data_IF_403568547612
#
_entry.id   IF_403568547612
#
_cell.length_a   1.000
_cell.length_b   1.000
_cell.length_c   1.000
_cell.angle_alpha   90.00
_cell.angle_beta   90.00
_cell.angle_gamma   90.00
#
_symmetry.space_group_name_H-M   'P 1'
#
loop_
_entity.id
_entity.type
_entity.pdbx_description
1 polymer ?
#
# COMPACT_ATOMS: atom_id res chain seq x y z
N UNK A 1 2.32 -89.87 -6.79
CA UNK A 1 2.04 -90.28 -5.61
C UNK A 1 2.93 -89.35 -4.76
N UNK A 2 2.18 -88.87 -3.71
CA UNK A 2 2.13 -88.13 -2.24
C UNK A 2 3.73 -87.77 -2.29
N UNK A 3 3.63 -86.84 -1.03
CA UNK A 3 2.65 -85.62 -0.25
C UNK A 3 4.11 -85.19 1.19
N UNK A 4 3.69 -84.01 1.60
CA UNK A 4 3.97 -83.52 2.68
C UNK A 4 5.42 -82.91 2.86
N UNK A 5 5.53 -81.68 3.28
CA UNK A 5 4.90 -81.10 4.53
C UNK A 5 6.30 -80.63 5.60
N UNK A 6 6.25 -79.39 5.81
CA UNK A 6 7.12 -79.37 7.32
C UNK A 6 8.79 -78.70 7.05
N UNK A 7 9.47 -77.58 7.67
CA UNK A 7 8.91 -76.88 8.11
C UNK A 7 10.47 -76.34 9.17
N UNK A 8 10.57 -74.62 9.18
CA UNK A 8 11.19 -73.80 9.95
C UNK A 8 13.26 -74.21 9.94
N UNK A 9 14.18 -73.24 9.64
CA UNK A 9 15.19 -72.65 9.66
C UNK A 9 15.27 -71.51 10.53
N UNK A 10 14.60 -70.87 12.17
CA UNK A 10 14.92 -69.82 12.34
C UNK A 10 16.54 -69.29 12.31
N UNK A 11 17.35 -68.43 11.56
CA UNK A 11 18.23 -67.50 11.66
C UNK A 11 17.59 -65.93 12.16
N UNK A 12 17.87 -65.72 13.35
CA UNK A 12 17.64 -64.48 13.48
C UNK A 12 18.70 -63.35 13.43
N UNK A 13 18.44 -62.81 11.89
CA UNK A 13 19.24 -61.74 11.87
C UNK A 13 18.30 -60.41 11.92
N UNK A 14 19.07 -59.51 12.78
CA UNK A 14 18.66 -58.38 13.52
C UNK A 14 18.60 -57.49 12.35
N UNK A 15 17.67 -56.75 12.29
CA UNK A 15 17.80 -55.21 10.84
C UNK A 15 18.22 -54.39 11.36
N UNK A 16 19.49 -53.47 10.35
CA UNK A 16 20.37 -52.98 10.39
C UNK A 16 19.92 -51.78 10.65
N UNK A 17 19.75 -50.64 11.21
CA UNK A 17 18.77 -49.44 11.39
C UNK A 17 19.47 -48.60 10.33
N UNK A 18 18.66 -48.31 9.22
CA UNK A 18 18.41 -47.64 8.53
C UNK A 18 18.38 -46.40 8.43
N UNK A 19 19.16 -45.44 9.12
CA UNK A 19 18.80 -43.85 8.87
C UNK A 19 18.41 -43.44 8.04
N UNK A 20 17.56 -43.05 8.14
CA UNK A 20 16.55 -42.30 6.83
C UNK A 20 16.51 -41.06 6.84
N UNK A 21 17.76 -40.29 6.37
CA UNK A 21 18.06 -38.97 6.29
C UNK A 21 16.58 -38.39 5.85
N UNK A 22 15.66 -38.32 6.69
CA UNK A 22 14.69 -37.47 5.91
C UNK A 22 14.47 -35.80 5.45
N UNK A 23 14.56 -36.14 3.89
CA UNK A 23 14.64 -34.51 3.18
C UNK A 23 13.33 -33.38 4.29
N UNK A 24 14.18 -32.79 4.15
CA UNK A 24 13.05 -31.18 5.22
C UNK A 24 11.92 -31.41 4.51
N UNK A 25 10.59 -31.40 5.59
CA UNK A 25 9.22 -31.08 5.10
C UNK A 25 9.12 -30.11 4.69
N UNK A 26 8.28 -29.80 3.54
CA UNK A 26 8.33 -28.19 2.61
C UNK A 26 7.58 -27.49 3.32
N UNK A 27 7.04 -27.97 4.36
CA UNK A 27 6.69 -26.78 5.80
C UNK A 27 7.80 -26.17 6.36
N UNK A 28 8.83 -26.80 6.64
CA UNK A 28 9.87 -26.21 7.35
C UNK A 28 10.34 -25.51 6.07
N UNK A 29 10.89 -26.08 4.81
CA UNK A 29 11.88 -25.00 4.25
C UNK A 29 10.83 -23.73 4.07
N UNK A 30 9.32 -23.71 3.98
CA UNK A 30 8.37 -22.52 3.74
C UNK A 30 8.77 -21.83 4.93
N UNK A 31 9.05 -22.09 6.42
CA UNK A 31 9.38 -21.58 7.60
C UNK A 31 10.80 -20.59 7.19
N UNK A 32 11.51 -21.73 7.11
CA UNK A 32 12.94 -21.09 6.69
C UNK A 32 13.10 -19.74 6.04
N UNK A 33 12.32 -20.36 4.66
CA UNK A 33 12.42 -19.11 4.15
C UNK A 33 11.53 -18.01 3.98
N UNK A 34 10.19 -18.19 4.95
CA UNK A 34 9.63 -16.61 5.20
C UNK A 34 10.23 -16.17 6.39
N UNK A 35 11.14 -17.24 7.32
CA UNK A 35 12.12 -16.44 8.49
C UNK A 35 13.07 -15.57 7.77
N UNK A 36 14.19 -15.83 6.90
CA UNK A 36 15.01 -15.25 6.06
C UNK A 36 14.09 -14.20 5.33
N UNK A 37 13.17 -14.42 4.76
CA UNK A 37 12.58 -13.00 4.44
C UNK A 37 11.94 -11.87 4.81
N UNK A 38 11.51 -12.27 6.60
CA UNK A 38 11.34 -11.48 7.56
C UNK A 38 12.35 -10.95 8.54
N UNK A 39 13.53 -11.73 8.13
CA UNK A 39 14.76 -10.65 8.68
C UNK A 39 15.02 -9.84 7.62
N UNK A 40 15.55 -10.56 6.24
CA UNK A 40 16.35 -9.59 5.17
C UNK A 40 14.99 -7.85 5.07
N UNK A 41 14.00 -8.28 4.97
CA UNK A 41 12.85 -7.04 5.53
C UNK A 41 12.98 -6.11 6.54
N UNK A 42 13.29 -6.62 7.65
CA UNK A 42 13.53 -5.70 8.69
C UNK A 42 15.09 -5.07 8.66
N UNK A 43 15.55 -5.74 7.97
CA UNK A 43 17.48 -5.31 7.89
C UNK A 43 17.54 -4.05 6.89
N UNK A 44 16.87 -4.13 5.68
CA UNK A 44 16.70 -3.44 4.76
C UNK A 44 15.37 -2.06 5.09
N UNK A 45 14.88 -2.66 5.40
CA UNK A 45 13.71 -1.35 5.79
C UNK A 45 13.25 -1.46 7.28
N UNK A 46 14.37 -0.73 7.96
CA UNK A 46 13.74 -0.98 9.38
C UNK A 46 12.77 0.02 9.36
N UNK A 47 11.71 -0.94 9.65
CA UNK A 47 10.64 0.60 10.37
C UNK A 47 10.82 0.93 11.67
N UNK A 48 11.60 2.10 11.65
CA UNK A 48 11.43 2.34 13.13
C UNK A 48 10.03 2.54 13.78
N UNK A 49 10.16 1.64 15.26
CA UNK A 49 9.45 1.20 15.70
C UNK A 49 9.04 2.68 16.35
N UNK A 50 7.63 3.79 16.10
CA UNK A 50 7.39 4.86 17.03
C UNK A 50 7.16 4.01 18.53
N UNK A 51 7.94 3.76 19.58
CA UNK A 51 8.10 3.66 20.89
C UNK A 51 6.77 2.82 21.42
N UNK A 52 5.39 2.13 20.19
CA UNK A 52 4.43 1.37 20.17
C UNK A 52 4.78 0.00 20.10
N UNK A 53 4.35 -0.78 21.67
CA UNK A 53 4.29 -2.28 21.45
C UNK A 53 3.76 -3.07 20.16
N UNK A 54 3.12 -2.63 19.43
CA UNK A 54 1.79 -3.70 18.97
C UNK A 54 2.38 -3.47 17.02
N UNK A 55 3.40 -2.96 16.56
CA UNK A 55 4.22 -3.42 15.46
C UNK A 55 3.61 -2.27 14.51
N UNK A 56 2.20 -1.58 14.61
CA UNK A 56 1.53 -0.70 14.04
C UNK A 56 2.77 0.34 13.75
N UNK A 57 2.80 0.80 12.46
CA UNK A 57 3.20 2.17 11.72
C UNK A 57 2.26 3.08 10.90
N UNK A 58 2.80 4.36 11.24
CA UNK A 58 2.24 5.22 10.69
C UNK A 58 2.93 6.40 9.84
N UNK A 59 2.53 6.98 8.49
CA UNK A 59 3.59 7.71 7.87
C UNK A 59 1.86 8.91 7.35
N UNK A 60 3.00 10.02 7.18
CA UNK A 60 2.11 11.04 6.62
C UNK A 60 2.56 12.06 5.33
N UNK A 61 1.81 12.88 4.91
CA UNK A 61 1.80 13.29 3.86
C UNK A 61 1.36 14.19 3.25
N UNK A 62 2.65 15.53 3.75
CA UNK A 62 1.80 17.21 3.67
C UNK A 62 1.79 17.69 2.72
N UNK A 63 0.67 17.51 2.14
CA UNK A 63 -0.09 17.86 0.94
C UNK A 63 0.28 19.54 0.34
N UNK A 64 1.35 19.91 -0.80
CA UNK A 64 1.67 20.98 -1.38
C UNK A 64 0.90 21.44 -2.91
N UNK A 65 0.48 22.50 -2.54
CA UNK A 65 0.41 22.80 -4.43
C UNK A 65 2.06 22.46 -5.53
N UNK A 66 1.53 21.97 -6.21
CA UNK A 66 2.79 21.68 -7.26
C UNK A 66 3.27 22.95 -8.09
N UNK A 67 4.40 23.06 -7.36
CA UNK A 67 4.92 24.45 -7.99
C UNK A 67 4.90 25.06 -9.70
N UNK A 68 4.48 23.85 -10.50
CA UNK A 68 3.95 23.71 -11.76
C UNK A 68 2.75 23.94 -11.79
N UNK A 69 1.89 24.29 -10.89
CA UNK A 69 0.23 24.86 -11.16
C UNK A 69 -0.09 26.03 -11.60
N UNK A 70 -0.98 26.16 -12.72
CA UNK A 70 -1.04 27.42 -13.03
C UNK A 70 -1.67 28.46 -12.37
N UNK A 71 -2.21 29.53 -11.82
CA UNK A 71 -2.21 30.51 -11.08
C UNK A 71 -4.42 30.36 -10.78
N UNK A 72 -4.70 29.98 -11.90
CA UNK A 72 -6.19 30.01 -12.25
C UNK A 72 -6.50 28.67 -11.63
N UNK A 73 -5.28 27.84 -11.15
CA UNK A 73 -5.89 25.84 -10.51
C UNK A 73 -5.81 26.43 -8.95
N UNK A 74 -6.83 25.29 -8.52
CA UNK A 74 -7.24 25.18 -7.04
C UNK A 74 -5.60 25.09 -6.40
N UNK A 75 -5.30 26.09 -5.37
CA UNK A 75 -4.14 25.59 -4.40
C UNK A 75 -4.47 24.91 -3.09
N UNK A 76 -4.17 23.56 -3.50
CA UNK A 76 -4.50 22.35 -2.45
C UNK A 76 -3.91 22.13 -1.64
N UNK A 77 -4.13 22.13 -0.52
CA UNK A 77 -3.26 21.63 0.72
C UNK A 77 -3.66 20.83 1.81
N UNK A 78 -2.88 20.11 2.73
CA UNK A 78 -4.04 19.56 3.72
C UNK A 78 -2.65 18.27 4.19
N UNK A 79 -3.33 17.62 4.59
CA UNK A 79 -2.68 15.93 5.04
C UNK A 79 -3.38 14.49 4.97
N UNK A 80 -2.37 14.02 3.88
CA UNK A 80 -2.87 12.34 3.90
C UNK A 80 -1.91 11.65 4.84
N UNK A 81 -2.63 10.71 5.67
CA UNK A 81 -1.91 10.17 6.78
C UNK A 81 -2.37 8.57 6.53
N UNK A 82 -1.39 7.86 6.76
CA UNK A 82 -2.27 6.35 6.50
C UNK A 82 -1.18 5.69 8.18
N UNK A 83 -1.80 4.61 8.32
CA UNK A 83 -2.12 3.48 9.56
C UNK A 83 -2.08 1.88 8.65
N UNK A 84 -1.13 0.96 9.47
CA UNK A 84 -1.14 -0.12 8.74
C UNK A 84 -0.01 -1.20 10.00
N UNK A 85 -0.89 -1.76 10.63
CA UNK A 85 -1.09 -2.59 12.08
C UNK A 85 0.05 -3.33 11.89
N UNK A 86 -0.01 -4.51 10.80
CA UNK A 86 1.37 -5.25 10.50
C UNK A 86 1.83 -5.75 9.66
N UNK A 87 3.01 -5.99 8.42
CA UNK A 87 2.77 -6.26 7.05
C UNK A 87 1.97 -6.60 6.29
N UNK A 88 1.00 -7.87 7.06
CA UNK A 88 0.14 -8.69 6.00
C UNK A 88 -1.44 -7.70 6.19
N UNK A 89 -1.52 -6.38 7.31
CA UNK A 89 -2.40 -5.77 7.33
C UNK A 89 -3.17 -4.95 6.63
N UNK A 90 -4.11 -4.43 6.03
CA UNK A 90 -4.86 -3.86 5.37
C UNK A 90 -4.28 -2.39 5.35
N UNK A 91 -3.57 -1.37 4.83
CA UNK A 91 -3.88 -0.19 5.01
C UNK A 91 -4.86 0.44 5.19
N UNK A 92 -4.71 1.59 5.94
CA UNK A 92 -6.55 2.44 6.10
C UNK A 92 -5.24 3.70 5.72
N UNK A 93 -6.21 5.23 5.44
CA UNK A 93 -6.02 6.43 4.96
C UNK A 93 -6.93 7.42 6.01
N UNK A 94 -6.49 8.40 5.99
CA UNK A 94 -7.26 9.37 6.20
C UNK A 94 -6.82 10.49 5.34
N UNK A 95 -7.74 11.12 4.24
CA UNK A 95 -7.67 12.89 3.52
C UNK A 95 -8.28 13.37 3.93
N UNK A 96 -7.07 14.52 4.30
CA UNK A 96 -7.73 15.92 5.09
C UNK A 96 -7.32 16.76 4.26
N UNK A 97 -8.30 17.48 3.60
CA UNK A 97 -7.44 18.29 2.26
C UNK A 97 -8.55 19.96 2.40
N UNK A 98 -8.08 21.09 1.82
CA UNK A 98 -8.15 22.03 1.81
C UNK A 98 -8.30 22.64 0.15
N UNK A 99 -9.07 23.81 0.54
CA UNK A 99 -8.29 24.81 -1.30
C UNK A 99 -8.57 24.48 -2.23
N UNK A 100 -10.08 23.22 -2.21
CA UNK A 100 -11.21 23.50 -3.95
C UNK A 100 -11.99 24.68 -3.56
N UNK A 101 -12.29 24.87 -4.89
CA UNK A 101 -13.19 25.90 -5.35
C UNK A 101 -14.53 25.44 -4.12
N UNK A 102 -15.13 26.79 -3.74
CA UNK A 102 -16.59 26.76 -3.55
C UNK A 102 -17.79 26.09 -3.94
N UNK A 103 -17.96 26.29 -5.50
CA UNK A 103 -19.05 25.86 -6.40
C UNK A 103 -19.94 24.15 -6.43
N UNK A 104 -20.85 24.20 -5.75
CA UNK A 104 -21.51 23.13 -5.77
C UNK A 104 -21.56 21.85 -7.10
N UNK A 105 -21.04 22.49 -8.11
CA UNK A 105 -20.81 21.62 -9.55
C UNK A 105 -19.14 20.76 -9.62
N UNK A 106 -18.66 20.86 -8.59
CA UNK A 106 -17.37 20.61 -8.83
C UNK A 106 -17.23 18.69 -9.07
N UNK A 107 -16.71 18.55 -10.31
CA UNK A 107 -16.36 16.92 -10.63
C UNK A 107 -15.38 16.47 -9.60
N UNK A 108 -15.39 15.51 -9.33
CA UNK A 108 -14.60 14.44 -8.29
C UNK A 108 -12.75 14.94 -8.67
N UNK A 109 -12.07 14.23 -8.28
CA UNK A 109 -10.71 14.73 -8.48
C UNK A 109 -9.81 13.31 -7.53
N UNK A 110 -9.53 12.80 -8.77
CA UNK A 110 -8.04 11.47 -8.52
C UNK A 110 -7.20 11.53 -7.46
N UNK A 111 -7.11 10.59 -7.04
CA UNK A 111 -5.65 10.92 -5.37
C UNK A 111 -5.14 9.45 -5.65
N UNK A 112 -3.75 9.58 -5.95
CA UNK A 112 -3.16 8.11 -6.42
C UNK A 112 -1.60 7.93 -5.93
N UNK A 113 -1.16 7.10 -5.66
CA UNK A 113 0.23 7.21 -5.44
C UNK A 113 1.70 7.27 -6.73
N UNK A 114 2.21 7.99 -6.74
CA UNK A 114 3.35 7.94 -7.93
C UNK A 114 4.63 7.03 -7.15
N UNK A 115 5.62 6.85 -8.34
CA UNK A 115 6.51 6.09 -8.27
C UNK A 115 7.49 6.54 -7.19
N UNK A 116 8.23 7.79 -7.67
CA UNK A 116 8.81 8.88 -6.95
C UNK A 116 8.56 9.71 -5.69
N UNK A 117 9.47 9.76 -4.26
CA UNK A 117 9.25 11.47 -3.66
C UNK A 117 9.81 12.14 -4.45
N UNK A 118 10.11 12.31 -5.46
CA UNK A 118 10.71 13.80 -6.61
C UNK A 118 10.12 15.39 -6.24
N UNK A 119 10.32 15.78 -5.83
CA UNK A 119 9.39 16.75 -6.03
C UNK A 119 10.11 18.32 -6.63
N UNK A 120 11.46 18.20 -7.00
CA UNK A 120 12.30 18.89 -7.72
C UNK A 120 12.41 20.04 -8.90
N UNK A 121 10.85 19.38 -9.47
CA UNK A 121 10.03 19.96 -10.46
C UNK A 121 8.28 19.83 -10.30
N UNK A 122 8.25 19.97 -9.25
CA UNK A 122 6.57 19.79 -8.47
C UNK A 122 6.54 18.45 -8.49
N UNK A 123 5.17 18.83 -8.84
CA UNK A 123 4.64 17.13 -8.89
C UNK A 123 5.07 16.58 -10.44
N UNK A 124 5.54 17.36 -11.20
CA UNK A 124 5.53 16.58 -12.47
C UNK A 124 6.75 15.54 -12.25
N UNK A 125 7.60 15.66 -11.54
CA UNK A 125 8.63 14.71 -11.30
C UNK A 125 8.53 13.50 -10.66
N UNK A 126 7.32 13.29 -9.98
CA UNK A 126 6.97 12.13 -8.84
C UNK A 126 7.11 11.00 -10.24
N UNK A 127 6.91 10.68 -11.13
CA UNK A 127 6.86 9.89 -12.37
C UNK A 127 5.75 9.30 -12.78
N UNK A 128 5.24 7.88 -12.82
CA UNK A 128 3.96 7.78 -13.33
C UNK A 128 3.20 7.06 -12.25
N UNK A 129 2.21 6.59 -12.26
CA UNK A 129 1.64 5.51 -11.01
C UNK A 129 2.33 4.81 -10.32
N UNK A 130 2.73 4.28 -9.32
CA UNK A 130 3.30 3.64 -8.63
C UNK A 130 3.21 1.83 -8.99
N UNK A 131 3.51 1.41 -9.77
CA UNK A 131 3.23 0.08 -10.20
C UNK A 131 4.42 -0.81 -9.72
N UNK A 132 4.47 -1.61 -9.14
CA UNK A 132 5.47 -2.67 -8.86
C UNK A 132 5.08 -4.14 -9.52
N UNK A 133 3.84 -4.06 -9.51
CA UNK A 133 3.19 -5.54 -10.32
C UNK A 133 3.31 -5.49 -11.64
N UNK A 134 3.37 -4.66 -12.55
CA UNK A 134 3.33 -3.86 -13.81
C UNK A 134 1.58 -4.43 -14.79
N UNK A 135 0.80 -3.99 -13.58
CA UNK A 135 -0.88 -4.19 -13.98
C UNK A 135 -1.03 -2.92 -14.71
N UNK A 136 -2.28 -3.08 -15.23
CA UNK A 136 -2.97 -2.02 -15.91
C UNK A 136 -4.05 -1.73 -14.45
N UNK A 137 -3.74 0.20 -14.54
CA UNK A 137 -4.43 0.68 -13.91
C UNK A 137 -6.36 0.15 -14.42
N UNK A 138 -7.04 0.70 -13.02
CA UNK A 138 -6.97 1.09 -11.84
C UNK A 138 -6.59 -0.32 -10.77
N UNK A 139 -5.48 -1.01 -10.87
CA UNK A 139 -5.30 -2.00 -9.93
C UNK A 139 -3.68 -1.84 -9.40
N UNK A 140 -3.33 -0.64 -9.89
CA UNK A 140 -1.92 -0.32 -9.02
C UNK A 140 -2.57 -0.29 -7.20
N UNK A 141 -1.15 -0.80 -6.37
CA UNK A 141 -1.88 -0.43 -4.79
C UNK A 141 -2.19 1.14 -4.25
N UNK A 142 -1.34 1.91 -5.07
CA UNK A 142 -1.48 3.49 -4.82
C UNK A 142 -3.44 3.85 -5.71
N UNK A 143 -3.44 2.76 -6.28
CA UNK A 143 -5.00 3.99 -7.29
C UNK A 143 -6.17 3.86 -6.26
N UNK A 144 -6.48 5.24 -5.40
CA UNK A 144 -7.01 5.43 -4.25
C UNK A 144 -8.20 5.68 -5.29
N UNK A 145 -8.57 6.04 -6.52
CA UNK A 145 -9.52 6.73 -7.34
C UNK A 145 -10.46 7.59 -6.83
N UNK A 146 -11.48 8.26 -7.03
CA UNK A 146 -12.15 9.20 -7.24
C UNK A 146 -12.84 9.71 -5.66
N UNK A 147 -12.54 11.03 -5.00
CA UNK A 147 -12.86 11.95 -4.27
C UNK A 147 -13.51 13.18 -4.79
N UNK A 148 -14.75 13.48 -3.50
CA UNK A 148 -15.64 14.66 -4.29
C UNK A 148 -15.31 15.57 -3.01
N UNK A 149 -15.01 16.36 -3.89
CA UNK A 149 -14.77 17.96 -2.27
C UNK A 149 -16.30 18.18 -2.22
N UNK A 150 -16.13 18.98 -1.34
CA UNK A 150 -17.45 19.33 -0.22
C UNK A 150 -17.07 20.74 0.30
N UNK A 151 -17.69 21.93 0.03
CA UNK A 151 -17.39 22.81 0.77
C UNK A 151 -16.26 23.28 0.99
N UNK A 152 -15.53 23.21 -0.35
CA UNK A 152 -13.52 23.40 -0.87
C UNK A 152 -12.92 22.63 0.17
N UNK A 153 -13.31 21.12 0.54
CA UNK A 153 -12.80 20.08 1.27
C UNK A 153 -12.93 18.67 0.75
N UNK A 154 -11.92 18.04 1.25
CA UNK A 154 -12.12 16.85 1.28
C UNK A 154 -11.77 16.16 2.70
N UNK A 155 -12.55 15.64 3.26
CA UNK A 155 -12.55 14.85 4.66
C UNK A 155 -13.29 13.09 4.31
N UNK A 156 -12.08 12.50 4.45
CA UNK A 156 -12.27 10.80 3.44
C UNK A 156 -11.49 10.36 4.49
N UNK A 157 -12.41 8.77 5.26
CA UNK A 157 -11.78 7.88 5.70
C UNK A 157 -11.78 6.65 4.45
N UNK A 158 -10.41 5.78 4.38
CA UNK A 158 -10.49 4.65 3.45
C UNK A 158 -10.15 4.02 4.09
N UNK A 159 -10.40 2.14 4.49
CA UNK A 159 -10.14 1.35 5.02
C UNK A 159 -9.65 0.09 3.73
N UNK A 160 -9.06 -1.15 3.87
CA UNK A 160 -9.09 -2.05 3.04
C UNK A 160 -8.28 -2.03 1.99
N UNK A 161 -7.51 -0.97 2.18
CA UNK A 161 -6.29 -0.41 0.70
C UNK A 161 -5.63 -1.13 0.25
N UNK A 162 -5.17 -1.36 -0.99
CA UNK A 162 -4.12 -2.46 -1.60
C UNK A 162 -2.71 -2.09 -1.22
N UNK A 163 -2.60 -1.10 -1.14
CA UNK A 163 -0.87 -0.49 -0.63
C UNK A 163 -0.65 -0.86 0.48
N UNK A 164 0.61 -0.84 0.75
CA UNK A 164 1.60 -1.14 1.79
C UNK A 164 2.78 -0.26 2.28
N UNK A 165 2.84 0.12 3.69
CA UNK A 165 4.07 0.77 4.25
C UNK A 165 5.16 -0.25 4.56
N UNK A 166 4.84 -1.77 4.42
CA UNK A 166 6.54 -2.50 5.01
C UNK A 166 6.66 -3.50 3.49
N UNK A 167 7.90 -3.78 3.41
CA UNK A 167 8.30 -4.96 2.63
C UNK A 167 9.01 -4.22 1.33
N UNK A 168 9.22 -4.76 0.05
CA UNK A 168 9.63 -4.32 -0.96
C UNK A 168 8.69 -3.49 -2.06
N UNK A 169 7.48 -3.81 -1.72
CA UNK A 169 6.67 -2.92 -2.06
C UNK A 169 6.03 -1.61 -1.42
N UNK A 170 6.53 -1.52 -0.09
CA UNK A 170 6.52 -0.04 0.84
C UNK A 170 6.09 1.29 -0.23
N UNK A 171 5.22 2.23 -0.09
CA UNK A 171 5.08 3.02 -0.28
C UNK A 171 5.83 4.75 0.25
N UNK A 172 6.30 3.78 1.33
CA UNK A 172 6.81 5.33 2.11
C UNK A 172 8.44 5.27 1.31
N UNK A 173 8.36 6.77 1.00
CA UNK A 173 9.08 7.51 0.34
C UNK A 173 8.97 8.00 -1.27
N UNK A 174 7.56 7.49 -1.35
CA UNK A 174 6.69 8.16 -2.83
C UNK A 174 5.79 9.03 -2.61
N UNK A 175 5.08 9.39 -3.30
CA UNK A 175 4.65 10.49 -3.25
C UNK A 175 2.70 10.13 -3.40
N UNK A 176 2.33 11.06 -2.94
CA UNK A 176 0.51 11.10 -3.29
C UNK A 176 0.63 12.26 -3.99
N UNK A 177 -0.01 11.80 -5.14
CA UNK A 177 -0.51 13.25 -6.13
C UNK A 177 -2.29 13.47 -5.94
N UNK A 178 -2.20 14.58 -5.91
CA UNK A 178 -3.65 14.94 -6.15
C UNK A 178 -3.89 15.15 -7.73
N UNK A 179 -5.25 15.01 -8.58
CA UNK A 179 -5.44 15.47 -9.67
C UNK A 179 -6.61 16.14 -10.17
N UNK A 180 -6.77 16.58 -11.32
CA UNK A 180 -7.35 17.43 -11.74
C UNK A 180 -8.85 16.99 -11.97
N UNK A 181 -8.87 15.80 -12.56
CA UNK A 181 -10.23 15.19 -12.75
C UNK A 181 -10.50 14.04 -12.56
N UNK A 182 -11.55 13.80 -12.66
CA UNK A 182 -12.24 12.15 -12.11
C UNK A 182 -11.19 10.95 -12.92
N UNK A 183 -10.93 10.12 -12.04
CA UNK A 183 -10.30 9.10 -12.92
C UNK A 183 -11.52 8.37 -13.43
N UNK A 184 -11.30 7.96 -14.45
CA UNK A 184 -11.99 7.05 -15.67
C UNK A 184 -11.86 5.69 -15.09
N UNK A 185 -11.17 5.03 -14.05
CA UNK A 185 -11.15 3.58 -13.97
C UNK A 185 -10.64 2.79 -15.18
N UNK A 186 -9.88 3.25 -16.25
CA UNK A 186 -9.62 2.63 -16.98
C UNK A 186 -10.51 2.21 -17.69
N UNK A 187 -11.90 3.08 -18.17
CA UNK A 187 -12.99 3.03 -19.18
C UNK A 187 -13.01 3.88 -20.25
N UNK A 188 -12.05 4.78 -20.33
CA UNK A 188 -11.80 6.18 -21.26
C UNK A 188 -11.82 5.63 -22.69
N UNK A 189 -11.20 3.90 -22.90
CA UNK A 189 -10.95 3.48 -24.02
C UNK A 189 -9.71 3.93 -24.77
N UNK A 190 -8.83 4.40 -24.14
CA UNK A 190 -7.78 5.10 -24.53
C UNK A 190 -6.02 4.35 -23.99
N UNK A 191 -4.98 4.66 -24.26
CA UNK A 191 -3.92 3.67 -23.35
C UNK A 191 -3.87 4.74 -22.45
N UNK A 192 -3.74 6.31 -21.94
CA UNK A 192 -4.05 6.98 -21.06
C UNK A 192 -4.70 6.88 -19.59
N UNK A 193 -6.17 6.17 -20.20
CA UNK A 193 -6.89 5.55 -19.56
C UNK A 193 -6.49 4.25 -18.54
N UNK A 194 -6.03 3.10 -19.19
CA UNK A 194 -5.33 2.15 -18.57
C UNK A 194 -4.12 2.14 -18.01
N UNK A 195 -3.18 3.26 -17.84
CA UNK A 195 -2.28 3.68 -17.45
C UNK A 195 -2.39 5.07 -16.25
N UNK A 196 -3.39 5.52 -16.16
CA UNK A 196 -3.32 7.05 -15.57
C UNK A 196 -5.20 7.18 -15.20
N UNK A 197 -6.05 6.79 -15.38
CA UNK A 197 -7.32 6.97 -15.46
C UNK A 197 -7.78 8.32 -16.50
N UNK A 198 -6.66 8.60 -16.77
CA UNK A 198 -7.03 10.62 -17.79
C UNK A 198 -7.56 11.46 -16.40
N UNK A 199 -6.96 11.24 -15.32
CA UNK A 199 -7.33 11.92 -14.32
C UNK A 199 -6.45 13.64 -14.71
N UNK A 200 -6.11 13.75 -15.54
CA UNK A 200 -5.52 15.41 -16.11
C UNK A 200 -3.95 15.85 -15.43
N UNK A 201 -4.07 16.95 -14.79
CA UNK A 201 -3.01 17.88 -14.68
C UNK A 201 -3.02 17.37 -12.93
N UNK A 202 -1.65 17.88 -12.41
CA UNK A 202 -1.06 17.12 -10.98
C UNK A 202 -1.27 18.60 -10.36
N UNK A 203 -2.61 19.15 -9.13
CA UNK A 203 -2.56 19.64 -8.55
C UNK A 203 -1.57 20.14 -7.51
N UNK A 204 -1.68 18.90 -6.70
CA UNK A 204 -0.96 18.77 -5.68
C UNK A 204 -0.26 17.61 -5.16
N UNK A 205 1.05 17.63 -4.36
CA UNK A 205 1.44 16.12 -3.87
C UNK A 205 2.37 16.38 -3.06
N UNK A 206 2.92 14.80 -2.23
CA UNK A 206 3.60 15.47 -1.20
C UNK A 206 4.29 13.85 -1.10
N UNK A 207 5.35 14.05 -0.21
CA UNK A 207 6.20 12.66 0.20
C UNK A 207 5.63 12.09 1.25
N UNK A 208 5.50 10.29 0.94
CA UNK A 208 4.79 10.29 2.30
C UNK A 208 6.31 9.69 3.24
N UNK A 209 6.42 10.07 4.36
CA UNK A 209 6.98 10.15 5.03
C UNK A 209 6.71 9.62 6.74
N UNK A 210 7.67 8.55 7.23
CA UNK A 210 7.19 7.89 8.91
C UNK A 210 6.96 9.60 10.01
N UNK A 211 5.69 9.15 10.86
CA UNK A 211 5.42 10.24 11.36
C UNK A 211 5.14 9.57 12.34
N UNK A 212 4.57 10.43 13.81
CA UNK A 212 4.16 9.86 14.90
C UNK A 212 2.59 9.77 14.84
N UNK A 213 2.25 8.94 15.77
CA UNK A 213 0.87 8.65 15.93
C UNK A 213 -0.26 9.41 15.98
N UNK A 214 0.13 10.37 16.49
CA UNK A 214 -1.02 11.82 17.06
C UNK A 214 -1.12 12.18 16.25
N UNK A 215 -0.60 12.19 14.74
CA UNK A 215 -1.25 13.08 13.62
C UNK A 215 -2.77 12.17 13.28
N UNK A 216 -2.16 10.80 13.15
CA UNK A 216 -3.37 10.05 12.84
C UNK A 216 -4.90 10.40 14.33
N UNK A 217 -4.39 10.25 15.35
CA UNK A 217 -5.49 10.29 16.43
C UNK A 217 -5.96 11.74 16.54
N UNK A 218 -5.13 12.89 16.37
CA UNK A 218 -5.73 14.08 15.43
C UNK A 218 -6.85 14.25 14.97
N UNK A 219 -6.66 13.10 13.24
CA UNK A 219 -7.47 13.58 12.43
C UNK A 219 -8.80 13.02 12.25
N UNK A 220 -8.42 11.48 12.53
CA UNK A 220 -9.17 10.71 12.37
C UNK A 220 -10.77 10.86 13.05
N UNK A 221 -11.18 11.91 14.47
CA UNK A 221 -12.49 12.12 14.70
C UNK A 221 -13.05 13.40 14.11
N UNK A 222 -12.33 14.26 13.47
CA UNK A 222 -13.30 15.23 12.00
C UNK A 222 -13.06 14.88 10.97
N UNK A 223 -13.05 13.07 10.44
CA UNK A 223 -13.08 12.52 9.12
C UNK A 223 -14.26 11.33 9.62
N UNK A 224 -14.30 10.84 10.77
CA UNK A 224 -15.67 9.82 10.83
C UNK A 224 -16.61 10.73 11.97
N UNK A 225 -16.78 11.85 12.62
CA UNK A 225 -17.73 12.19 13.60
C UNK A 225 -18.94 12.92 12.84
N UNK A 226 -18.00 13.45 11.37
CA UNK A 226 -19.66 13.58 10.36
C UNK A 226 -20.48 12.73 9.85
N UNK A 227 -20.39 11.51 10.32
CA UNK A 227 -21.36 10.39 10.18
C UNK A 227 -22.22 10.23 11.08
N UNK A 228 -22.28 11.19 11.87
CA UNK A 228 -23.31 11.38 13.11
C UNK A 228 -24.69 12.40 13.14
N UNK A 229 -24.23 13.48 12.25
CA UNK A 229 -25.73 14.33 12.22
C UNK A 229 -25.77 14.52 11.08
#
# INVERSE_FOLDING_TARGET
MLLLLSLLALLSASPVATDTEGSPSQELFHDIQKKVTDLWQNLLYPVTPGNGTDGTIYAGCEMKPSSKIDADKPQVTGQVLFRQYYSHGRLEAVFHLDGFPLDNNQSGRAIHVHELGDLSRGCDATGGHYNPFSVNHPRHPGDFGNFFPKEGKIRKYKTNLAATMFGPYSIVGRSVVLHEQEDDMGKGNNKASLENGNAGKRLACCVIGICSKNLWEEKLPEVTDKKKR
#
